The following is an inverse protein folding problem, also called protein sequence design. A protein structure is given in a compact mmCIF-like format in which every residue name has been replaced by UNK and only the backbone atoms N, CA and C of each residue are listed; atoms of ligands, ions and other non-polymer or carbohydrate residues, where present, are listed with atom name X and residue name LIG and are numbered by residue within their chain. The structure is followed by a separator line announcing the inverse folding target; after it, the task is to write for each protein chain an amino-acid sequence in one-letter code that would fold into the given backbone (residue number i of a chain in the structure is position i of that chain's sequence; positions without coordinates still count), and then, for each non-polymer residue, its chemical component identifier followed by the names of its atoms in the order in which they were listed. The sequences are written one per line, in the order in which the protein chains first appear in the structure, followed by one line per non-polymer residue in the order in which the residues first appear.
data_IF_947841668368
#
_entry.id   IF_947841668368
#
_cell.length_a   1.000
_cell.length_b   1.000
_cell.length_c   1.000
_cell.angle_alpha   90.00
_cell.angle_beta   90.00
_cell.angle_gamma   90.00
#
_symmetry.space_group_name_H-M   'P 1'
#
loop_
_entity.id
_entity.type
_entity.pdbx_description
1 polymer ?
#
# COMPACT_ATOMS: atom_id res chain seq x y z
N UNK A 1 11.66 0.00 9.70
CA UNK A 1 10.35 -0.67 8.90
C UNK A 1 10.34 -0.63 7.49
N UNK A 2 9.16 -1.43 7.39
CA UNK A 2 9.19 -0.97 5.36
C UNK A 2 9.13 0.11 4.81
N UNK A 3 7.92 0.91 5.62
CA UNK A 3 7.96 2.16 5.00
C UNK A 3 9.59 2.97 4.95
N UNK A 4 10.83 2.86 5.92
CA UNK A 4 11.76 3.58 6.13
C UNK A 4 12.72 2.69 5.11
N UNK A 5 12.36 1.28 4.28
CA UNK A 5 13.08 1.10 3.23
C UNK A 5 12.60 1.22 1.94
N UNK A 6 11.66 2.00 1.80
CA UNK A 6 10.94 2.20 0.69
C UNK A 6 11.65 3.86 0.74
N UNK A 7 11.79 4.20 1.58
CA UNK A 7 12.13 5.88 2.02
C UNK A 7 10.72 7.07 1.78
N UNK A 8 10.04 6.33 2.37
CA UNK A 8 8.62 7.30 2.06
C UNK A 8 8.44 8.10 2.93
N UNK A 9 8.06 9.63 2.38
CA UNK A 9 7.63 10.97 3.11
C UNK A 9 6.40 10.67 3.94
N UNK A 10 6.68 12.07 5.32
CA UNK A 10 5.75 11.79 5.88
C UNK A 10 4.04 11.36 5.52
N UNK A 11 4.00 12.34 4.40
CA UNK A 11 2.35 11.69 3.75
C UNK A 11 1.86 10.93 3.36
N UNK A 12 3.26 10.22 2.78
CA UNK A 12 2.99 8.78 2.26
C UNK A 12 2.38 7.72 3.18
N UNK A 13 3.16 8.00 4.19
CA UNK A 13 3.39 7.15 5.78
C UNK A 13 2.01 7.57 6.22
N UNK A 14 1.38 8.42 6.59
CA UNK A 14 -0.24 8.75 6.76
C UNK A 14 -1.41 8.28 5.93
N UNK A 15 -1.02 9.06 4.79
CA UNK A 15 -2.07 7.79 4.26
C UNK A 15 -2.00 6.45 3.86
N UNK A 16 -1.05 5.95 3.99
CA UNK A 16 -1.14 4.09 3.76
C UNK A 16 -1.26 4.25 5.47
N UNK A 17 -1.37 4.40 6.39
CA UNK A 17 -1.43 4.42 7.32
C UNK A 17 -3.37 4.59 7.81
N UNK A 18 -3.74 5.31 7.38
CA UNK A 18 -5.32 5.26 6.98
C UNK A 18 -5.99 4.48 6.10
N UNK A 19 -5.58 4.16 5.31
CA UNK A 19 -6.19 3.18 3.96
C UNK A 19 -5.63 1.77 4.90
N UNK A 20 -4.61 1.60 5.33
CA UNK A 20 -4.55 0.18 6.55
C UNK A 20 -5.82 -0.16 7.46
N UNK A 21 -5.79 0.99 8.02
CA UNK A 21 -6.99 0.69 9.04
C UNK A 21 -8.40 0.63 8.78
N UNK A 22 -8.35 1.44 7.68
CA UNK A 22 -9.98 1.35 6.98
C UNK A 22 -10.38 -0.03 6.47
N UNK A 23 -9.29 -1.23 6.08
CA UNK A 23 -9.34 -1.90 5.59
C UNK A 23 -8.63 -3.15 5.87
N UNK A 24 -8.02 -3.18 7.50
CA UNK A 24 -7.34 -4.49 8.18
C UNK A 24 -8.40 -5.87 8.10
N UNK A 25 -8.05 -6.83 7.37
CA UNK A 25 -8.86 -8.35 7.50
C UNK A 25 -8.09 -8.73 8.77
N UNK A 26 -8.81 -10.04 9.53
CA UNK A 26 -8.64 -10.52 10.69
C UNK A 26 -7.49 -11.25 10.53
N UNK A 27 -7.16 -12.24 9.11
CA UNK A 27 -6.20 -13.02 9.11
C UNK A 27 -4.84 -12.20 8.84
N UNK A 28 -3.82 -13.28 10.00
CA UNK A 28 -2.34 -12.35 9.95
C UNK A 28 -1.76 -11.77 8.39
N UNK A 29 -1.86 -13.27 7.05
CA UNK A 29 -1.31 -13.17 5.94
C UNK A 29 -1.76 -12.16 5.23
N UNK A 30 -3.06 -11.95 5.43
CA UNK A 30 -4.12 -10.76 4.64
C UNK A 30 -3.38 -9.19 5.21
N UNK A 31 -3.43 -9.31 6.40
CA UNK A 31 -2.84 -8.21 7.14
C UNK A 31 -1.39 -7.65 6.27
N UNK A 32 -0.51 -8.49 5.93
CA UNK A 32 0.79 -7.81 5.59
C UNK A 32 0.11 -7.94 4.09
N UNK A 33 -0.80 -8.19 3.25
CA UNK A 33 -0.91 -8.06 1.80
C UNK A 33 -1.63 -6.69 1.81
N UNK A 34 -2.70 -6.30 2.54
CA UNK A 34 -2.88 -5.30 2.84
C UNK A 34 -1.96 -3.75 3.53
N UNK A 35 -0.73 -4.33 4.26
CA UNK A 35 -0.13 -3.42 4.28
C UNK A 35 1.17 -2.82 3.19
N UNK A 36 1.06 -3.79 2.22
CA UNK A 36 2.06 -4.08 1.05
C UNK A 36 1.04 -2.64 0.66
N UNK A 37 -0.42 -3.47 0.11
CA UNK A 37 -1.45 -2.47 -1.32
C UNK A 37 -1.17 -0.91 -0.35
N UNK A 38 -1.67 -0.50 1.07
CA UNK A 38 -1.94 0.50 1.76
C UNK A 38 -0.32 1.46 1.33
N UNK A 39 1.12 0.72 1.48
CA UNK A 39 2.18 1.28 1.56
C UNK A 39 2.31 2.07 -0.04
N UNK A 40 1.74 1.10 -1.01
CA UNK A 40 1.91 1.51 -2.67
C UNK A 40 0.60 2.73 -2.93
N UNK A 41 -0.43 2.60 -2.52
CA UNK A 41 -1.47 3.31 -2.05
C UNK A 41 -1.06 4.68 -2.02
N UNK A 42 -0.48 5.06 -0.57
CA UNK A 42 -0.38 5.96 0.26
C UNK A 42 1.13 6.42 -0.89
N UNK A 43 2.14 6.13 -1.45
CA UNK A 43 2.84 6.32 -2.46
C UNK A 43 2.27 6.80 -3.71
N UNK A 44 1.85 6.36 -4.37
CA UNK A 44 0.78 6.73 -5.46
C UNK A 44 0.71 8.33 -5.13
N UNK A 45 -0.47 8.26 -3.86
CA UNK A 45 -1.43 9.06 -3.74
C UNK A 45 -0.52 10.37 -3.68
N UNK A 46 0.77 10.47 -2.55
CA UNK A 46 1.73 11.66 -2.42
C UNK A 46 2.59 11.80 -3.81
N UNK A 47 2.11 11.16 -4.69
CA UNK A 47 3.14 11.38 -5.87
C UNK A 47 4.39 10.33 -6.22
N UNK A 48 4.88 10.04 -4.45
CA UNK A 48 5.71 8.87 -4.38
C UNK A 48 6.01 8.18 -5.10
N UNK A 49 7.12 7.79 -6.32
CA UNK A 49 7.18 6.60 -7.53
C UNK A 49 7.93 5.68 -6.61
N UNK A 50 6.81 4.50 -6.25
CA UNK A 50 7.62 3.60 -5.77
C UNK A 50 7.09 2.15 -6.69
N UNK A 51 7.63 1.16 -7.21
CA UNK A 51 6.95 0.27 -7.56
C UNK A 51 6.47 -0.87 -6.35
N UNK A 52 5.17 -1.55 -7.16
CA UNK A 52 4.93 -2.70 -6.80
C UNK A 52 5.66 -4.17 -5.90
N UNK A 53 6.85 -3.64 -6.67
CA UNK A 53 7.81 -4.73 -6.70
C UNK A 53 8.89 -4.18 -5.40
N UNK A 54 8.94 -3.27 -5.12
CA UNK A 54 9.81 -2.66 -4.01
C UNK A 54 9.61 -2.51 -2.68
N UNK A 55 7.64 -2.40 -3.27
CA UNK A 55 6.88 -2.44 -1.76
C UNK A 55 6.98 -4.18 -1.51
N UNK A 56 6.59 -4.80 -2.48
CA UNK A 56 6.39 -6.55 -1.94
C UNK A 56 7.38 -6.86 -1.65
N UNK A 57 8.84 -6.42 -1.63
CA UNK A 57 10.00 -6.74 -1.08
C UNK A 57 10.01 -5.94 0.19
N UNK A 58 9.90 -4.98 0.17
CA UNK A 58 9.50 -4.19 1.58
C UNK A 58 9.15 -4.69 2.38
N UNK A 59 8.10 -5.00 2.75
CA UNK A 59 7.05 -6.01 2.97
C UNK A 59 7.37 -7.49 3.47
N UNK A 60 8.16 -7.86 2.81
CA UNK A 60 7.72 -9.53 2.43
C UNK A 60 6.42 -10.54 2.00
N UNK A 61 5.96 -9.96 1.31
CA UNK A 61 4.98 -10.71 0.30
C UNK A 61 5.36 -10.52 -1.48
N UNK A 62 4.49 -11.10 -1.89
CA UNK A 62 4.43 -11.60 -3.60
C UNK A 62 3.73 -9.94 -4.20
N UNK A 63 4.54 -9.65 -5.44
CA UNK A 63 4.24 -8.60 -6.10
C UNK A 63 2.47 -8.93 -6.35
N UNK A 64 2.11 -9.67 -7.08
CA UNK A 64 1.07 -10.43 -7.14
C UNK A 64 -0.03 -9.78 -6.03
N UNK A 65 0.17 -10.23 -4.95
CA UNK A 65 -0.16 -9.62 -3.47
C UNK A 65 -0.39 -8.27 -3.47
N UNK A 66 0.52 -7.44 -3.74
CA UNK A 66 0.01 -6.23 -4.26
C UNK A 66 -0.78 -5.18 -5.41
N UNK A 67 -0.53 -6.52 -6.34
CA UNK A 67 -1.49 -5.75 -7.55
C UNK A 67 -3.11 -6.08 -7.35
N UNK A 68 -3.25 -7.51 -6.51
CA UNK A 68 -4.73 -7.69 -6.80
C UNK A 68 -5.49 -7.07 -5.69
N UNK A 69 -5.00 -5.73 -4.77
CA UNK A 69 -5.44 -5.45 -3.42
C UNK A 69 -5.57 -4.01 -3.91
N UNK A 70 -4.67 -3.46 -4.29
CA UNK A 70 -4.46 -1.67 -4.39
C UNK A 70 -5.50 -0.55 -4.81
N UNK A 71 -6.49 -1.83 -6.57
CA UNK A 71 -7.11 -1.09 -6.52
C UNK A 71 -8.71 -1.04 -5.61
N UNK A 72 -8.62 -2.39 -4.99
CA UNK A 72 -9.76 -2.19 -4.15
C UNK A 72 -9.53 -0.85 -2.76
N UNK A 73 -8.01 -1.18 -2.01
CA UNK A 73 -7.95 -0.03 -1.43
C UNK A 73 -8.27 1.49 -1.40
N UNK A 74 -7.65 1.44 -2.58
CA UNK A 74 -7.95 3.27 -3.35
C UNK A 74 -9.10 3.11 -3.09
N UNK A 75 -10.18 2.69 -3.72
CA UNK A 75 -11.31 2.51 -3.65
C UNK A 75 -12.26 2.54 -2.79
N UNK A 76 -11.58 1.93 -1.81
CA UNK A 76 -12.15 1.81 -0.25
C UNK A 76 -12.08 3.57 0.74
N UNK A 77 -10.84 3.65 0.23
CA UNK A 77 -10.13 5.44 0.84
C UNK A 77 -11.21 6.63 0.15
N UNK A 78 -12.07 5.99 -0.60
CA UNK A 78 -13.01 7.12 -1.87
C UNK A 78 -12.38 7.85 -2.83
N UNK A 79 -10.87 6.63 -3.14
CA UNK A 79 -9.97 7.80 -4.28
C UNK A 79 -10.36 7.03 -5.22
N UNK A 80 -9.77 7.95 -6.75
CA UNK A 80 -10.23 7.29 -8.21
C UNK A 80 -9.01 6.68 -8.57
N UNK A 81 -8.74 5.14 -8.88
CA UNK A 81 -8.27 4.25 -9.69
C UNK A 81 -7.51 4.98 -10.21
N UNK A 82 -6.47 5.72 -11.17
CA UNK A 82 -5.94 6.48 -12.23
C UNK A 82 -6.07 5.38 -13.54
N UNK A 83 -6.43 6.28 -14.78
CA UNK A 83 -7.05 5.17 -16.01
C UNK A 83 -5.95 4.31 -16.70
N UNK A 84 -4.92 4.72 -16.29
CA UNK A 84 -3.74 4.03 -17.43
C UNK A 84 -3.59 2.67 -17.64
#
# INVERSE_FOLDING_TARGET
MAADRLDLGNEARSRARDIFLSTVPDEARSKRATLAASLYVGALVAGEQQSQGTVADAVGVSRLSVQQRWKEQLEAAGLEPPDW
#
